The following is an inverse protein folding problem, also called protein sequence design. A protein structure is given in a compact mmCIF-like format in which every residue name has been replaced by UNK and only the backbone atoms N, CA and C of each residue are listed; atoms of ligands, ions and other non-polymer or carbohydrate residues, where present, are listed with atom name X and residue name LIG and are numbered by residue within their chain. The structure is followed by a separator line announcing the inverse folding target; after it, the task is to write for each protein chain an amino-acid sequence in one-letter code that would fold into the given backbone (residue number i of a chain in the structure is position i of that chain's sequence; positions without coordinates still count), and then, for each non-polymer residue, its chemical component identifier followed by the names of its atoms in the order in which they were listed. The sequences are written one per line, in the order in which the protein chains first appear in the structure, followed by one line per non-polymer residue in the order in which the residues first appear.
data_IF_110851399713
#
_entry.id   IF_110851399713
#
_cell.length_a   1.000
_cell.length_b   1.000
_cell.length_c   1.000
_cell.angle_alpha   90.00
_cell.angle_beta   90.00
_cell.angle_gamma   90.00
#
_symmetry.space_group_name_H-M   'P 1'
#
loop_
_entity.id
_entity.type
_entity.pdbx_description
1 polymer ?
#
# COMPACT_ATOMS: atom_id res chain seq x y z
N UNK A 1 -30.87 -14.79 -6.45
CA UNK A 1 -30.95 -15.25 -7.78
C UNK A 1 -29.12 -15.14 -8.07
N UNK A 2 -28.63 -16.40 -8.15
CA UNK A 2 -27.17 -16.52 -8.51
C UNK A 2 -26.86 -16.68 -9.83
N UNK A 3 -27.45 -16.44 -11.20
CA UNK A 3 -26.89 -17.12 -11.86
C UNK A 3 -27.76 -16.07 -13.04
N UNK A 4 -26.29 -15.67 -14.45
CA UNK A 4 -27.45 -14.83 -15.59
C UNK A 4 -28.10 -15.31 -16.17
N UNK A 5 -29.72 -14.55 -16.34
CA UNK A 5 -30.75 -15.48 -16.86
C UNK A 5 -30.96 -14.12 -17.69
N UNK A 6 -32.03 -14.39 -18.62
CA UNK A 6 -32.31 -13.43 -19.37
C UNK A 6 -33.65 -12.32 -18.88
N UNK A 7 -33.79 -12.71 -17.66
CA UNK A 7 -34.36 -12.10 -16.97
C UNK A 7 -33.77 -11.02 -15.43
N UNK A 8 -32.44 -11.10 -15.49
CA UNK A 8 -31.33 -10.88 -14.69
C UNK A 8 -29.75 -10.62 -15.65
N UNK A 9 -30.39 -9.30 -16.49
CA UNK A 9 -29.35 -8.84 -17.43
C UNK A 9 -28.12 -8.74 -16.86
N UNK A 10 -26.71 -8.54 -17.55
CA UNK A 10 -25.51 -7.88 -17.04
C UNK A 10 -25.54 -6.21 -16.74
N UNK A 11 -26.60 -6.00 -17.81
CA UNK A 11 -26.69 -4.33 -17.36
C UNK A 11 -27.38 -3.71 -16.11
N UNK A 12 -27.82 -4.90 -15.87
CA UNK A 12 -28.62 -4.30 -14.25
C UNK A 12 -27.49 -4.55 -12.57
N UNK A 13 -25.88 -4.99 -13.31
CA UNK A 13 -25.10 -5.35 -12.13
C UNK A 13 -24.90 -3.73 -11.70
N UNK A 14 -24.31 -3.73 -10.37
CA UNK A 14 -23.35 -2.45 -10.01
C UNK A 14 -22.52 -2.04 -11.32
N UNK A 15 -21.35 -3.09 -12.07
CA UNK A 15 -20.63 -2.47 -12.68
C UNK A 15 -21.02 -2.82 -14.71
N UNK A 16 -22.34 -3.36 -14.79
CA UNK A 16 -22.39 -3.51 -15.93
C UNK A 16 -21.65 -3.90 -17.12
N UNK A 17 -20.63 -4.34 -16.52
CA UNK A 17 -19.32 -5.06 -17.36
C UNK A 17 -18.75 -6.33 -17.31
N UNK A 18 -18.19 -7.27 -18.16
CA UNK A 18 -17.62 -8.26 -17.59
C UNK A 18 -16.05 -8.11 -17.10
N UNK A 19 -15.49 -8.34 -15.86
CA UNK A 19 -13.99 -7.87 -15.69
C UNK A 19 -13.39 -8.74 -16.56
N UNK A 20 -12.05 -7.85 -17.27
CA UNK A 20 -11.22 -8.34 -18.51
C UNK A 20 -10.32 -9.41 -17.52
N UNK A 21 -9.99 -10.32 -18.01
CA UNK A 21 -9.37 -11.13 -17.41
C UNK A 21 -7.45 -11.05 -17.10
N UNK A 22 -6.99 -10.54 -18.77
CA UNK A 22 -6.00 -10.23 -18.87
C UNK A 22 -5.77 -8.85 -17.79
N UNK A 23 -6.48 -7.67 -18.27
CA UNK A 23 -5.97 -6.56 -17.52
C UNK A 23 -6.10 -7.12 -15.58
N UNK A 24 -6.72 -8.15 -15.19
CA UNK A 24 -6.62 -7.92 -13.76
C UNK A 24 -6.18 -9.12 -13.00
N UNK A 25 -5.53 -9.83 -14.31
CA UNK A 25 -4.51 -11.12 -13.92
C UNK A 25 -2.79 -10.67 -13.81
N UNK A 26 -2.77 -9.40 -15.10
CA UNK A 26 -1.66 -8.88 -14.96
C UNK A 26 -1.17 -8.03 -13.68
N UNK A 27 -2.10 -7.20 -13.10
CA UNK A 27 -1.99 -6.42 -12.34
C UNK A 27 -2.20 -7.24 -10.56
N UNK A 28 -2.73 -8.28 -10.92
CA UNK A 28 -2.45 -9.40 -9.49
C UNK A 28 -0.76 -10.11 -9.74
N UNK A 29 -0.52 -10.82 -10.99
CA UNK A 29 0.85 -11.26 -10.48
C UNK A 29 2.06 -10.10 -10.38
N UNK A 30 1.84 -8.84 -10.68
CA UNK A 30 2.70 -7.60 -10.21
C UNK A 30 2.34 -7.62 -8.84
N UNK A 31 1.03 -7.37 -8.19
CA UNK A 31 1.37 -7.15 -6.77
C UNK A 31 1.91 -8.34 -6.36
N UNK A 32 1.42 -9.96 -6.39
CA UNK A 32 2.51 -10.97 -5.72
C UNK A 32 3.41 -11.07 -5.81
N UNK A 33 4.06 -10.73 -6.92
CA UNK A 33 5.79 -10.74 -7.68
C UNK A 33 6.11 -9.35 -6.02
N UNK A 34 5.37 -8.50 -5.89
CA UNK A 34 5.49 -7.38 -5.12
C UNK A 34 5.87 -7.69 -3.73
N UNK A 35 4.42 -8.44 -3.06
CA UNK A 35 4.31 -8.71 -2.08
C UNK A 35 5.64 -9.87 -1.55
N UNK A 36 5.72 -10.76 -2.97
CA UNK A 36 6.90 -11.70 -2.26
C UNK A 36 8.17 -11.25 -2.11
N UNK A 37 8.73 -9.88 -2.60
CA UNK A 37 10.15 -9.35 -2.87
C UNK A 37 9.71 -8.44 -1.38
N UNK A 38 8.97 -7.69 -1.08
CA UNK A 38 8.57 -7.43 0.15
C UNK A 38 8.96 -8.08 1.63
N UNK A 39 8.58 -9.33 1.70
CA UNK A 39 8.38 -10.38 2.64
C UNK A 39 9.93 -10.77 2.67
N UNK A 40 10.69 -10.93 1.65
CA UNK A 40 11.90 -11.26 1.22
C UNK A 40 13.09 -9.94 1.84
N UNK A 41 12.43 -9.08 1.30
CA UNK A 41 13.70 -7.67 1.87
C UNK A 41 12.85 -7.47 3.66
N UNK A 42 11.85 -8.15 3.89
CA UNK A 42 11.77 -7.25 5.17
C UNK A 42 12.07 -8.43 5.99
N UNK A 43 12.20 -9.67 6.14
CA UNK A 43 12.92 -10.39 6.86
C UNK A 43 15.05 -9.91 6.54
N UNK A 44 15.24 -9.63 5.10
CA UNK A 44 16.60 -9.64 5.08
C UNK A 44 17.41 -8.11 5.58
N UNK A 45 16.30 -7.12 5.52
CA UNK A 45 16.49 -5.73 6.15
C UNK A 45 16.05 -5.48 7.80
N UNK A 46 15.59 -5.92 8.48
CA UNK A 46 14.61 -6.02 9.75
C UNK A 46 14.11 -4.96 10.56
N UNK A 47 13.71 -3.96 9.46
CA UNK A 47 12.94 -2.55 9.10
C UNK A 47 11.08 -3.26 8.75
N UNK A 48 10.75 -4.00 10.38
CA UNK A 48 9.66 -5.03 10.56
C UNK A 48 8.48 -3.75 10.20
N UNK A 49 8.60 -2.58 10.88
CA UNK A 49 7.27 -1.60 10.67
C UNK A 49 7.10 -1.10 8.96
N UNK A 50 8.45 -0.83 8.64
CA UNK A 50 7.93 -0.30 7.64
C UNK A 50 7.60 -1.15 6.39
N UNK A 51 8.08 -2.75 6.01
CA UNK A 51 8.16 -3.61 5.51
C UNK A 51 6.47 -4.47 5.95
N UNK A 52 5.99 -4.36 7.13
CA UNK A 52 4.86 -5.00 7.39
C UNK A 52 3.73 -4.10 6.94
N UNK A 53 3.76 -2.53 6.91
CA UNK A 53 2.29 -1.82 6.14
C UNK A 53 2.33 -2.01 4.81
N UNK A 54 3.76 -1.76 3.94
CA UNK A 54 3.29 -2.51 2.65
C UNK A 54 2.81 -3.49 2.45
N UNK A 55 3.43 -4.72 2.90
CA UNK A 55 3.09 -6.42 2.58
C UNK A 55 1.40 -6.14 2.67
N UNK A 56 0.81 -5.45 4.07
CA UNK A 56 -0.33 -5.87 4.45
C UNK A 56 -1.35 -4.59 3.23
N UNK A 57 -0.24 -3.51 2.68
CA UNK A 57 -1.56 -2.57 1.70
C UNK A 57 -1.22 -3.94 0.55
N UNK A 58 -0.20 -4.36 0.11
CA UNK A 58 0.03 -5.04 -1.12
C UNK A 58 -1.23 -6.74 -1.07
N UNK A 59 -0.98 -7.09 0.25
CA UNK A 59 -2.17 -8.32 0.09
C UNK A 59 -3.84 -7.62 0.01
N UNK A 60 -3.98 -6.37 0.08
CA UNK A 60 -5.44 -5.98 -0.12
C UNK A 60 -6.01 -5.68 -1.28
N UNK A 61 -4.59 -5.18 -1.98
CA UNK A 61 -4.59 -5.12 -3.13
C UNK A 61 -5.32 -6.30 -4.10
N UNK A 62 -3.99 -7.31 -3.84
CA UNK A 62 -4.36 -8.68 -3.90
C UNK A 62 -5.97 -9.62 -3.74
N UNK A 63 -6.14 -8.87 -2.84
CA UNK A 63 -7.78 -9.55 -2.14
C UNK A 63 -8.45 -8.53 -2.93
N UNK A 64 -8.56 -7.28 -3.52
CA UNK A 64 -9.35 -6.71 -4.05
C UNK A 64 -9.60 -7.24 -5.78
N UNK A 65 -8.11 -7.49 -5.90
CA UNK A 65 -8.00 -8.41 -7.40
C UNK A 65 -8.28 -9.69 -7.68
N UNK A 66 -8.27 -10.38 -6.85
CA UNK A 66 -8.90 -11.61 -6.51
C UNK A 66 -10.55 -11.67 -6.16
N UNK A 67 -10.83 -10.37 -5.96
CA UNK A 67 -12.58 -10.11 -5.76
C UNK A 67 -13.07 -10.27 -7.77
N UNK A 68 -12.56 -9.63 -7.94
CA UNK A 68 -12.30 -9.55 -9.92
C UNK A 68 -12.39 -10.14 -10.27
N UNK A 69 -11.75 -11.32 -10.47
CA UNK A 69 -11.02 -12.30 -10.79
C UNK A 69 -12.26 -13.63 -10.46
N UNK A 70 -13.09 -13.55 -9.69
CA UNK A 70 -14.44 -14.47 -9.01
C UNK A 70 -15.64 -13.50 -9.79
N UNK A 71 -15.43 -12.22 -9.87
CA UNK A 71 -16.84 -11.75 -10.57
C UNK A 71 -16.96 -11.63 -12.25
N UNK A 72 -15.25 -12.77 -12.55
CA UNK A 72 -15.46 -12.76 -13.61
C UNK A 72 -16.36 -13.77 -14.72
N UNK A 73 -16.49 -15.19 -13.43
CA UNK A 73 -17.62 -16.42 -13.91
C UNK A 73 -18.89 -15.81 -13.13
N UNK A 74 -19.13 -15.23 -12.63
CA UNK A 74 -20.03 -14.81 -11.66
C UNK A 74 -20.62 -13.47 -11.37
N UNK A 75 -20.92 -12.52 -12.37
CA UNK A 75 -21.46 -11.16 -11.66
C UNK A 75 -21.93 -11.04 -10.66
N UNK A 76 -23.15 -11.83 -10.45
CA UNK A 76 -24.33 -11.54 -9.61
C UNK A 76 -23.31 -12.55 -7.82
N UNK A 77 -22.92 -13.10 -8.23
CA UNK A 77 -21.84 -13.82 -6.46
C UNK A 77 -22.28 -12.30 -5.53
N UNK A 78 -22.88 -12.44 -4.94
CA UNK A 78 -22.52 -11.67 -3.46
C UNK A 78 -20.74 -11.86 -2.83
N UNK A 79 -20.26 -12.58 -2.82
CA UNK A 79 -19.11 -13.59 -1.99
C UNK A 79 -18.28 -12.15 -3.36
N UNK A 80 -18.08 -11.84 -4.10
CA UNK A 80 -16.97 -10.91 -5.19
C UNK A 80 -17.22 -9.51 -4.76
N UNK A 81 -18.46 -9.50 -4.59
CA UNK A 81 -18.95 -7.97 -4.19
C UNK A 81 -18.12 -7.62 -2.77
N UNK A 82 -18.91 -8.32 -1.87
CA UNK A 82 -18.43 -8.44 -0.89
C UNK A 82 -17.03 -8.24 -0.08
N UNK A 83 -15.91 -9.02 -0.70
CA UNK A 83 -15.09 -9.16 -1.06
C UNK A 83 -13.95 -7.49 -1.25
N UNK A 84 -14.29 -6.93 -1.95
CA UNK A 84 -13.93 -5.85 -2.57
C UNK A 84 -14.32 -4.34 -1.62
N UNK A 85 -15.32 -4.67 -1.49
CA UNK A 85 -15.71 -3.36 -0.35
C UNK A 85 -15.99 -3.60 1.13
N UNK A 86 -16.04 -4.83 1.97
CA UNK A 86 -15.59 -5.29 3.12
C UNK A 86 -14.22 -4.26 3.52
N UNK A 87 -13.08 -4.32 2.79
CA UNK A 87 -11.59 -4.08 3.38
C UNK A 87 -11.56 -2.39 3.67
N UNK A 88 -12.54 -1.39 2.34
CA UNK A 88 -12.38 -0.32 2.67
C UNK A 88 -13.88 0.21 3.39
N UNK A 89 -14.26 -0.71 4.36
CA UNK A 89 -15.82 -0.22 5.36
C UNK A 89 -16.85 -0.55 5.01
N UNK A 90 -17.29 -0.60 3.43
CA UNK A 90 -18.54 -1.23 2.83
C UNK A 90 -19.12 -2.38 3.56
N UNK A 91 -18.61 -2.91 4.43
CA UNK A 91 -19.29 -3.86 5.39
C UNK A 91 -20.82 -3.67 5.87
N UNK A 92 -20.79 -2.42 6.50
CA UNK A 92 -22.35 -1.87 6.55
C UNK A 92 -23.02 -1.20 5.84
N UNK A 93 -22.83 -0.78 4.58
CA UNK A 93 -23.24 -0.32 3.09
C UNK A 93 -23.91 -2.35 2.80
N UNK A 94 -23.03 -3.24 2.69
CA UNK A 94 -23.42 -4.16 2.11
C UNK A 94 -24.31 -5.50 2.98
N UNK A 95 -24.84 -4.94 4.29
CA UNK A 95 -25.17 -6.11 5.35
C UNK A 95 -26.74 -5.14 5.32
N UNK A 96 -26.76 -4.37 4.94
CA UNK A 96 -28.54 -3.34 5.43
C UNK A 96 -29.37 -3.98 4.11
N UNK A 97 -30.51 -3.62 4.58
CA UNK A 97 -31.81 -3.29 3.93
C UNK A 97 -32.40 -1.80 3.93
N UNK A 98 -32.84 -1.68 2.92
CA UNK A 98 -33.28 0.06 3.05
C UNK A 98 -32.52 1.59 3.45
N UNK A 99 -33.08 1.51 4.25
CA UNK A 99 -32.20 3.13 4.34
C UNK A 99 -31.10 2.65 5.50
N UNK A 100 -31.00 1.86 5.70
CA UNK A 100 -29.52 1.21 6.50
C UNK A 100 -28.65 1.21 5.82
N UNK A 101 -28.44 0.63 4.27
CA UNK A 101 -27.48 1.15 2.93
C UNK A 101 -27.26 2.18 2.80
N UNK A 102 -28.17 3.12 2.65
CA UNK A 102 -27.49 4.59 2.59
C UNK A 102 -27.00 5.14 3.44
N UNK A 103 -27.33 5.23 4.76
CA UNK A 103 -26.78 5.35 6.14
C UNK A 103 -24.88 5.00 5.78
N UNK A 104 -25.16 3.65 5.60
CA UNK A 104 -23.98 3.30 5.30
C UNK A 104 -22.87 3.46 4.26
N UNK A 105 -23.51 4.14 3.18
CA UNK A 105 -23.12 4.48 2.02
C UNK A 105 -22.31 5.97 2.51
N UNK A 106 -23.19 6.61 3.13
CA UNK A 106 -22.85 8.08 4.02
C UNK A 106 -21.61 8.19 4.43
N UNK A 107 -21.77 7.00 5.43
CA UNK A 107 -20.16 7.04 6.43
C UNK A 107 -19.00 6.23 5.81
N UNK A 108 -19.31 5.16 4.72
CA UNK A 108 -18.13 5.12 3.71
C UNK A 108 -17.62 6.22 2.59
N UNK A 109 -18.70 7.23 2.36
CA UNK A 109 -18.23 8.17 1.56
C UNK A 109 -17.34 9.44 2.51
N UNK A 110 -17.59 10.12 3.74
CA UNK A 110 -17.42 10.54 4.84
C UNK A 110 -15.89 9.75 5.42
N UNK A 111 -15.54 8.81 5.54
CA UNK A 111 -14.47 8.56 6.18
C UNK A 111 -13.66 8.58 4.72
N UNK A 112 -13.64 8.45 3.56
CA UNK A 112 -13.04 8.41 2.35
C UNK A 112 -12.45 9.76 2.10
N UNK A 113 -13.87 10.92 2.42
CA UNK A 113 -13.15 12.02 2.34
C UNK A 113 -12.58 12.70 3.06
N UNK A 114 -12.55 12.04 4.85
CA UNK A 114 -11.49 12.54 5.64
C UNK A 114 -10.53 12.06 5.91
N UNK A 115 -10.21 10.79 4.54
CA UNK A 115 -8.98 10.13 4.51
C UNK A 115 -7.91 11.16 3.39
N UNK A 116 -9.00 11.81 2.48
CA UNK A 116 -8.85 12.63 1.20
C UNK A 116 -8.07 13.96 1.91
N UNK A 117 -9.00 14.54 2.49
CA UNK A 117 -8.59 15.78 3.34
C UNK A 117 -6.86 15.66 4.02
N UNK A 118 -7.05 14.14 5.22
CA UNK A 118 -5.49 14.48 6.35
C UNK A 118 -4.53 14.37 4.96
N UNK A 119 -4.63 13.76 3.98
CA UNK A 119 -3.20 13.40 2.78
C UNK A 119 -2.81 14.25 2.38
N UNK A 120 -4.44 15.06 2.05
CA UNK A 120 -3.78 16.65 1.24
C UNK A 120 -2.47 17.35 1.93
N UNK A 121 -3.16 17.32 3.44
CA UNK A 121 -2.64 18.40 3.71
C UNK A 121 -0.79 17.24 4.52
N UNK A 122 -0.89 16.71 4.48
CA UNK A 122 0.28 15.70 4.61
C UNK A 122 1.49 15.99 3.43
N UNK A 123 0.36 15.60 1.69
CA UNK A 123 1.42 16.05 1.35
C UNK A 123 1.72 17.32 0.81
N UNK A 124 1.09 18.89 1.36
CA UNK A 124 1.78 19.77 0.96
C UNK A 124 2.68 19.80 1.65
N UNK A 125 3.01 19.29 3.23
CA UNK A 125 3.94 19.89 4.25
C UNK A 125 5.31 18.88 3.89
N UNK A 126 5.27 17.34 2.95
CA UNK A 126 5.89 17.03 2.48
C UNK A 126 6.81 17.66 1.10
N UNK A 127 5.69 18.17 0.46
CA UNK A 127 6.37 19.01 -0.75
C UNK A 127 7.16 20.53 0.06
N UNK A 128 6.54 21.40 0.82
CA UNK A 128 7.48 22.04 1.51
C UNK A 128 8.54 21.52 2.04
N UNK A 129 8.63 20.40 2.96
CA UNK A 129 9.89 19.95 3.18
C UNK A 129 10.83 19.61 2.07
N UNK A 130 10.26 18.65 1.47
CA UNK A 130 11.49 18.92 0.26
C UNK A 130 11.55 19.45 -0.94
N UNK A 131 11.23 20.88 -0.77
CA UNK A 131 11.44 22.23 -1.61
C UNK A 131 12.36 22.93 -0.54
N UNK A 132 11.89 23.15 0.34
CA UNK A 132 12.66 23.72 1.94
C UNK A 132 14.34 23.05 1.51
N UNK A 133 14.65 21.95 2.07
CA UNK A 133 15.80 21.09 1.73
C UNK A 133 16.55 20.89 0.48
N UNK A 134 15.69 21.74 -0.88
CA UNK A 134 16.07 21.47 -2.04
C UNK A 134 16.48 22.76 -2.02
N UNK A 135 16.00 23.99 -1.66
CA UNK A 135 16.63 25.25 -1.45
C UNK A 135 17.88 25.79 -0.79
N UNK A 136 17.50 24.62 0.72
CA UNK A 136 18.68 25.18 1.33
C UNK A 136 19.96 24.87 1.32
N UNK A 137 20.06 23.51 0.05
CA UNK A 137 20.90 23.40 -0.10
C UNK A 137 22.01 23.78 -1.26
N UNK A 138 20.88 24.63 -2.44
CA UNK A 138 21.84 25.36 -3.27
C UNK A 138 22.75 26.44 -2.97
N UNK A 139 22.36 27.06 -1.97
CA UNK A 139 23.02 28.07 -1.21
C UNK A 139 24.03 27.39 -0.18
N UNK A 140 24.87 26.19 0.07
CA UNK A 140 26.16 25.84 0.24
C UNK A 140 26.95 25.20 -0.64
N UNK A 141 27.34 25.99 -0.90
CA UNK A 141 28.53 25.59 -2.38
C UNK A 141 29.66 26.56 -1.13
N UNK A 142 30.46 25.80 -0.73
CA UNK A 142 31.24 26.28 0.54
C UNK A 142 32.23 24.52 0.78
N UNK A 143 33.12 24.20 -0.02
CA UNK A 143 34.31 23.54 0.25
C UNK A 143 34.74 22.18 1.05
N UNK A 144 33.61 21.89 1.92
CA UNK A 144 33.78 20.82 3.06
C UNK A 144 32.57 19.66 2.77
N UNK A 145 32.01 19.84 1.50
CA UNK A 145 30.69 19.08 1.14
C UNK A 145 31.05 17.83 0.83
N UNK A 146 32.36 17.77 0.42
CA UNK A 146 32.47 16.49 -0.59
C UNK A 146 32.30 14.56 0.52
N UNK A 147 32.62 14.55 1.33
CA UNK A 147 32.12 13.40 2.53
C UNK A 147 31.15 12.97 2.72
N UNK A 148 30.25 14.64 2.45
CA UNK A 148 28.55 14.32 2.97
C UNK A 148 27.68 13.79 1.58
N UNK A 149 28.13 14.68 0.83
CA UNK A 149 27.62 14.64 -0.89
C UNK A 149 27.11 13.30 -1.25
N UNK A 150 27.92 12.14 -0.82
CA UNK A 150 27.30 10.73 -1.66
C UNK A 150 25.46 10.20 -0.85
N UNK A 151 25.65 10.47 0.62
CA UNK A 151 25.09 9.80 1.42
C UNK A 151 23.42 11.27 1.22
N UNK A 152 23.81 12.58 1.17
CA UNK A 152 22.81 13.04 0.74
C UNK A 152 21.91 13.12 -0.90
N UNK A 153 23.02 12.54 -1.48
CA UNK A 153 22.46 12.66 -3.30
C UNK A 153 21.50 11.45 -2.83
N UNK A 154 21.68 10.25 -2.27
CA UNK A 154 20.97 9.38 -1.83
C UNK A 154 19.40 9.49 -1.09
N UNK A 155 19.69 9.86 0.22
CA UNK A 155 18.30 10.72 0.58
C UNK A 155 18.03 11.42 -0.30
N UNK A 156 18.33 12.00 -0.82
CA UNK A 156 17.91 13.51 -1.86
C UNK A 156 16.36 12.41 -2.94
N UNK A 157 17.62 11.44 -3.49
CA UNK A 157 16.29 10.31 -4.58
C UNK A 157 15.61 9.60 -3.62
N UNK A 158 15.84 9.22 -2.29
CA UNK A 158 14.47 8.18 -1.55
C UNK A 158 13.17 9.37 -1.09
N UNK A 159 13.52 10.77 -1.11
CA UNK A 159 12.71 11.67 -0.44
C UNK A 159 11.80 12.01 -1.87
N UNK A 160 12.88 12.03 -3.01
CA UNK A 160 11.67 12.52 -4.45
C UNK A 160 10.77 11.37 -4.72
N UNK A 161 11.76 9.58 -4.54
CA UNK A 161 10.96 8.36 -4.91
C UNK A 161 9.07 8.59 -3.62
N UNK A 162 9.44 9.16 -2.26
CA UNK A 162 8.70 8.80 -1.62
C UNK A 162 7.35 10.02 -2.02
N UNK A 163 8.05 11.12 -2.22
CA UNK A 163 7.08 12.37 -2.80
C UNK A 163 6.05 11.94 -4.25
N UNK A 164 6.75 11.31 -4.92
CA UNK A 164 6.53 10.55 -6.10
C UNK A 164 5.27 9.46 -5.42
N UNK A 165 5.84 8.68 -4.73
CA UNK A 165 4.43 7.68 -4.26
C UNK A 165 3.68 8.20 -3.97
N UNK A 166 3.73 8.99 -2.80
CA UNK A 166 2.82 9.79 -2.01
C UNK A 166 1.75 10.56 -3.38
N UNK A 167 2.55 11.19 -3.73
CA UNK A 167 1.71 11.74 -5.14
C UNK A 167 0.54 10.85 -6.07
N UNK A 168 1.12 9.67 -6.14
CA UNK A 168 0.60 8.59 -7.14
C UNK A 168 -0.48 8.01 -6.00
N UNK A 169 -0.99 8.04 -5.04
CA UNK A 169 -1.46 7.27 -3.54
C UNK A 169 -2.59 8.15 -3.79
N UNK A 170 -2.02 9.62 -3.89
CA UNK A 170 -3.29 10.96 -3.52
C UNK A 170 -4.50 10.74 -4.79
N UNK A 171 -3.25 10.89 -6.19
CA UNK A 171 -4.39 10.62 -7.13
C UNK A 171 -5.49 9.65 -6.97
N UNK A 172 -5.03 7.96 -6.64
CA UNK A 172 -6.20 7.36 -5.95
C UNK A 172 -6.96 7.95 -5.18
N UNK A 173 -6.63 8.38 -4.02
CA UNK A 173 -7.80 8.78 -3.39
C UNK A 173 -8.74 9.95 -3.83
N UNK A 174 -8.18 10.99 -4.65
CA UNK A 174 -9.38 11.69 -5.45
C UNK A 174 -10.09 10.62 -6.11
N UNK A 175 -9.60 10.21 -6.98
CA UNK A 175 -10.84 9.57 -7.95
C UNK A 175 -11.84 8.33 -7.20
N UNK A 176 -11.44 7.71 -5.91
CA UNK A 176 -12.13 7.24 -5.13
C UNK A 176 -13.54 7.96 -4.14
N UNK A 177 -12.84 9.26 -4.13
CA UNK A 177 -14.52 10.10 -3.75
C UNK A 177 -15.67 10.12 -4.97
N UNK A 178 -15.44 10.60 -5.80
CA UNK A 178 -16.11 10.73 -7.16
C UNK A 178 -16.85 9.33 -7.61
N UNK A 179 -16.52 8.45 -7.44
CA UNK A 179 -16.64 6.89 -7.82
C UNK A 179 -17.44 6.42 -6.38
N UNK A 180 -17.01 6.90 -5.71
CA UNK A 180 -18.36 5.99 -4.47
C UNK A 180 -19.72 7.18 -3.93
N UNK A 181 -19.11 8.46 -4.33
CA UNK A 181 -20.42 9.77 -3.81
C UNK A 181 -21.18 10.05 -5.26
N UNK A 182 -20.88 9.77 -6.49
CA UNK A 182 -21.73 9.24 -7.57
C UNK A 182 -23.11 7.85 -7.40
N UNK A 183 -22.88 7.69 -6.42
CA UNK A 183 -23.77 6.40 -6.52
C UNK A 183 -23.48 4.77 -7.20
N UNK A 184 -24.10 4.28 -6.56
CA UNK A 184 -23.97 2.40 -7.61
C UNK A 184 -23.97 2.79 -9.28
N UNK A 185 -23.15 2.50 -9.35
CA UNK A 185 -23.60 2.54 -10.76
C UNK A 185 -23.08 2.91 -12.34
N UNK A 186 -22.93 4.41 -11.26
CA UNK A 186 -22.16 6.16 -11.70
C UNK A 186 -21.31 5.73 -13.31
N UNK A 187 -21.16 6.29 -14.36
CA UNK A 187 -20.14 6.07 -15.54
C UNK A 187 -19.15 5.68 -15.30
N UNK A 188 -18.34 6.45 -13.84
CA UNK A 188 -16.89 6.13 -13.87
C UNK A 188 -16.69 4.59 -13.82
N UNK A 189 -17.80 4.15 -12.59
CA UNK A 189 -17.07 2.86 -12.18
C UNK A 189 -17.50 1.88 -13.11
N UNK A 190 -18.07 2.17 -14.61
CA UNK A 190 -18.59 1.43 -15.17
C UNK A 190 -17.27 1.60 -16.27
N UNK A 191 -16.46 2.02 -16.73
CA UNK A 191 -15.28 1.98 -17.07
C UNK A 191 -14.13 1.50 -16.86
N UNK A 192 -13.97 0.62 -17.42
CA UNK A 192 -13.16 -0.80 -16.64
C UNK A 192 -11.73 -0.20 -16.72
N UNK A 193 -11.68 0.09 -17.88
CA UNK A 193 -9.99 0.53 -18.35
C UNK A 193 -9.50 1.98 -17.53
N UNK A 194 -10.16 2.59 -17.69
CA UNK A 194 -9.84 3.72 -16.77
C UNK A 194 -9.91 3.41 -15.12
N UNK A 195 -10.66 2.26 -14.65
CA UNK A 195 -10.63 1.96 -12.87
C UNK A 195 -9.01 1.35 -13.33
N UNK A 196 -8.82 0.55 -14.16
CA UNK A 196 -7.36 -0.40 -14.16
C UNK A 196 -6.14 0.13 -14.10
N UNK A 197 -6.17 1.34 -14.45
CA UNK A 197 -5.40 2.19 -14.96
C UNK A 197 -4.96 3.31 -13.49
N UNK A 198 -5.77 3.98 -13.43
CA UNK A 198 -6.27 4.81 -12.71
C UNK A 198 -6.07 4.84 -11.07
N UNK A 199 -6.86 3.34 -10.66
CA UNK A 199 -6.69 2.69 -9.55
C UNK A 199 -5.49 1.62 -9.51
N UNK A 200 -5.34 1.21 -10.68
CA UNK A 200 -4.70 -0.07 -10.19
C UNK A 200 -2.87 0.10 -10.29
N UNK A 201 -2.99 0.53 -12.18
CA UNK A 201 -1.62 0.80 -12.31
C UNK A 201 -0.98 1.61 -11.34
N UNK A 202 -1.46 3.27 -10.72
CA UNK A 202 -0.81 4.11 -9.57
C UNK A 202 -0.79 3.39 -8.47
N UNK A 203 -1.24 2.83 -7.97
CA UNK A 203 -0.82 1.88 -6.91
C UNK A 203 0.74 0.79 -7.10
N UNK A 204 0.17 0.07 -8.13
CA UNK A 204 1.51 -0.82 -8.44
C UNK A 204 2.62 0.30 -8.96
N UNK A 205 2.52 1.09 -9.56
CA UNK A 205 3.81 2.29 -9.39
C UNK A 205 4.42 2.73 -8.15
N UNK A 206 3.22 3.01 -7.25
CA UNK A 206 3.51 3.77 -5.85
C UNK A 206 4.68 2.39 -5.09
N UNK A 207 4.03 0.85 -5.19
CA UNK A 207 4.44 0.05 -4.67
C UNK A 207 5.41 -0.56 -4.90
N UNK A 208 6.27 -0.54 -6.23
CA UNK A 208 7.48 -0.47 -6.51
C UNK A 208 8.67 0.77 -6.39
N UNK A 209 8.11 1.44 -6.24
CA UNK A 209 8.78 2.56 -5.78
C UNK A 209 9.27 2.87 -4.59
N UNK A 210 8.62 2.08 -3.40
CA UNK A 210 8.52 2.19 -2.19
C UNK A 210 9.07 0.59 -1.72
N UNK A 211 8.89 -0.12 -2.75
CA UNK A 211 9.69 -1.20 -2.67
C UNK A 211 11.29 -1.10 -2.96
N UNK A 212 11.77 -0.84 -3.84
CA UNK A 212 13.27 -0.07 -4.50
C UNK A 212 13.64 0.90 -3.67
N UNK A 213 13.16 1.78 -3.07
CA UNK A 213 13.50 3.01 -2.05
C UNK A 213 13.52 2.48 -0.98
N UNK A 214 14.25 1.66 -0.67
CA UNK A 214 13.99 0.71 0.66
C UNK A 214 15.23 1.51 1.77
N UNK A 215 14.59 2.02 2.74
CA UNK A 215 15.08 2.84 3.89
C UNK A 215 16.55 2.22 4.41
N UNK A 216 16.19 0.51 4.27
CA UNK A 216 17.80 0.10 4.80
C UNK A 216 19.05 0.01 3.72
N UNK A 217 18.86 0.64 2.50
CA UNK A 217 20.00 0.31 1.61
C UNK A 217 20.26 1.84 1.58
N UNK A 218 19.50 2.88 1.95
CA UNK A 218 20.28 4.35 2.18
C UNK A 218 21.05 4.73 3.17
N UNK A 219 20.24 4.41 4.31
CA UNK A 219 20.96 4.67 5.40
C UNK A 219 21.63 3.34 6.41
N UNK A 220 23.28 3.31 6.02
CA UNK A 220 24.12 2.06 6.34
C UNK A 220 23.83 2.43 8.39
N UNK A 221 23.75 3.41 8.78
CA UNK A 221 23.27 3.33 9.98
C UNK A 221 22.35 2.63 10.69
N UNK A 222 21.27 2.48 10.45
CA UNK A 222 20.10 2.06 11.02
C UNK A 222 20.23 0.19 10.90
N UNK A 223 21.08 -0.36 9.57
CA UNK A 223 21.54 -1.71 9.42
C UNK A 223 22.61 -2.39 10.73
N UNK A 224 23.67 -0.96 11.07
CA UNK A 224 25.05 -1.03 12.20
C UNK A 224 24.01 -1.28 13.28
N UNK A 225 23.09 -0.94 13.69
CA UNK A 225 21.92 -0.93 15.07
C UNK A 225 21.76 -2.43 14.78
N UNK A 226 20.73 -2.57 14.09
CA UNK A 226 20.04 -4.34 13.46
C UNK A 226 21.17 -5.05 14.07
N UNK A 227 22.09 -5.24 13.24
CA UNK A 227 23.53 -5.94 13.49
C UNK A 227 23.92 -6.29 15.42
N UNK A 228 24.26 -4.44 15.94
CA UNK A 228 24.60 -4.69 17.59
C UNK A 228 24.19 -5.38 17.90
N UNK A 229 22.08 -5.18 17.79
CA UNK A 229 21.24 -6.18 18.35
C UNK A 229 21.60 -7.50 18.51
N UNK A 230 21.80 -8.24 17.19
CA UNK A 230 21.74 -9.26 16.72
C UNK A 230 22.78 -9.92 17.35
N UNK A 231 24.06 -8.86 17.39
CA UNK A 231 25.32 -10.11 17.83
C UNK A 231 25.05 -9.72 19.86
N UNK A 232 24.11 -8.87 20.53
CA UNK A 232 23.80 -8.99 21.57
C UNK A 232 22.70 -9.67 22.05
N UNK A 233 21.62 -10.02 21.24
CA UNK A 233 20.77 -11.09 21.42
C UNK A 233 21.84 -12.79 21.14
N UNK A 234 22.50 -13.13 20.37
CA UNK A 234 23.39 -14.37 20.05
C UNK A 234 24.78 -14.25 21.16
N UNK A 235 24.99 -13.13 21.81
CA UNK A 235 26.01 -13.13 23.21
C UNK A 235 24.84 -13.10 23.98
N UNK A 236 23.83 -13.16 23.89
CA UNK A 236 22.60 -13.19 25.64
C UNK A 236 22.17 -14.60 25.65
N UNK A 237 22.11 -15.11 24.29
CA UNK A 237 21.86 -16.98 24.21
C UNK A 237 23.19 -17.71 24.75
N UNK A 238 23.95 -17.56 24.28
CA UNK A 238 25.54 -18.17 24.24
C UNK A 238 26.08 -18.12 25.94
N UNK A 239 25.38 -16.79 26.77
CA UNK A 239 26.00 -16.89 28.00
C UNK A 239 24.44 -17.09 29.00
N UNK A 240 23.51 -18.35 28.54
CA UNK A 240 22.75 -19.00 28.66
C UNK A 240 22.40 -20.36 28.94
N UNK A 241 23.14 -20.65 27.80
CA UNK A 241 23.81 -21.93 27.34
C UNK A 241 24.34 -22.60 29.08
N UNK A 242 24.00 -23.72 29.33
CA UNK A 242 24.07 -24.57 30.13
C UNK A 242 25.79 -24.99 30.50
N UNK A 243 26.45 -25.29 29.19
CA UNK A 243 27.84 -25.18 29.20
C UNK A 243 28.44 -24.12 29.35
N UNK A 244 28.11 -22.79 29.16
CA UNK A 244 28.60 -21.69 29.59
C UNK A 244 28.68 -21.18 31.09
N UNK A 245 27.43 -21.63 31.68
CA UNK A 245 27.04 -21.73 32.95
C UNK A 245 27.82 -22.30 34.05
N UNK A 246 28.15 -23.57 33.94
CA UNK A 246 29.22 -24.37 34.53
C UNK A 246 30.88 -23.68 33.95
N UNK A 247 30.91 -23.63 33.27
CA UNK A 247 32.41 -23.13 33.15
C UNK A 247 32.92 -21.79 33.97
N UNK A 248 31.48 -20.82 34.24
CA UNK A 248 31.61 -19.71 35.48
C UNK A 248 31.81 -20.13 36.66
N UNK A 249 31.33 -21.43 36.98
CA UNK A 249 30.85 -21.66 38.06
C UNK A 249 32.60 -22.83 38.62
N UNK A 250 33.45 -23.03 37.24
CA UNK A 250 34.52 -23.79 37.36
C UNK A 250 35.56 -22.47 37.78
N UNK A 251 35.66 -21.01 37.72
CA UNK A 251 36.67 -20.22 37.28
C UNK A 251 36.67 -19.04 38.33
N UNK A 252 35.51 -19.14 39.43
CA UNK A 252 35.15 -18.08 40.30
C UNK A 252 35.01 -18.86 42.23
#
# INVERSE_FOLDING_TARGET
MSNVTPSCPVEATTYSYYPNLAGNSILLSIFALCTLSQLLLGLRFRIIAFSTVVFLGSLAECIGYGGRLIMHNNPWSDTGFKIQIVPIGGGVASAGEGETVNVGNDIMIAGIAFQVATMALCLLLALDFAFTLWRTQTLRSNHLGQYISTSMKAFRVYLICFCLAFLTIFIRCIYRLPEMAGGWGNPLMRNEKEFLILDGAMIAIATVLMTVAHPGIFFPAMRNKANKKEEREVKDVELSSPESMSERHLRG
#
